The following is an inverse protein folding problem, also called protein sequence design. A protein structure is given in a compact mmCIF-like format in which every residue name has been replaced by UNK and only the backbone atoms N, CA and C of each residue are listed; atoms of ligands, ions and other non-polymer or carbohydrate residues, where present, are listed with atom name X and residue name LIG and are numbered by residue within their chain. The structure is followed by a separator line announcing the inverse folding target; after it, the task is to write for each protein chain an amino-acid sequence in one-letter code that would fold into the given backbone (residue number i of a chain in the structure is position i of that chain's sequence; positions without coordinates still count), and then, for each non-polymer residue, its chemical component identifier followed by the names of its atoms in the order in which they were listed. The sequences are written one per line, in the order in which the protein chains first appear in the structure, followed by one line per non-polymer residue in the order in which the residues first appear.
data_IF_618717969719
#
_entry.id   IF_618717969719
#
_cell.length_a   1.000
_cell.length_b   1.000
_cell.length_c   1.000
_cell.angle_alpha   90.00
_cell.angle_beta   90.00
_cell.angle_gamma   90.00
#
_symmetry.space_group_name_H-M   'P 1'
#
loop_
_entity.id
_entity.type
_entity.pdbx_description
1 polymer ?
#
# COMPACT_ATOMS: atom_id res chain seq x y z
N UNK A 1 3.94 6.32 24.04
CA UNK A 1 3.93 5.42 23.27
C UNK A 1 2.84 5.63 21.83
N UNK A 2 3.50 6.24 20.65
CA UNK A 2 2.69 6.48 19.65
C UNK A 2 1.79 4.78 19.18
N UNK A 3 0.51 5.19 18.47
CA UNK A 3 0.13 3.80 17.86
C UNK A 3 0.21 3.68 16.85
N UNK A 4 0.39 2.40 16.31
CA UNK A 4 0.44 1.70 14.67
C UNK A 4 -0.55 2.10 14.36
N UNK A 5 -0.31 2.95 12.87
CA UNK A 5 -1.28 3.01 11.89
C UNK A 5 -0.96 2.57 10.38
N UNK A 6 -1.66 1.12 10.34
CA UNK A 6 -1.62 0.44 9.29
C UNK A 6 -2.57 1.65 7.82
N UNK A 7 -1.66 1.26 7.17
CA UNK A 7 -2.15 2.18 5.70
C UNK A 7 -2.19 0.82 4.36
N UNK A 8 -3.61 0.83 4.28
CA UNK A 8 -3.76 -0.39 3.21
C UNK A 8 -4.44 0.63 1.67
N UNK A 9 -3.23 0.34 1.02
CA UNK A 9 -3.02 1.23 -0.61
C UNK A 9 -3.45 0.08 -1.87
N UNK A 10 -4.37 0.05 -2.18
CA UNK A 10 -4.77 -1.38 -2.98
C UNK A 10 -4.17 -1.03 -4.19
N UNK A 11 -3.68 -1.51 -4.78
CA UNK A 11 -2.52 -1.08 -6.84
C UNK A 11 -3.58 -2.20 -7.59
N UNK A 12 -4.43 -1.40 -8.84
CA UNK A 12 -4.14 -1.80 -10.11
C UNK A 12 -3.93 -0.87 -11.21
N UNK A 13 -3.05 -1.39 -12.09
CA UNK A 13 -2.47 -0.58 -13.28
C UNK A 13 -2.68 1.21 -12.90
N UNK A 14 -2.05 1.59 -11.82
CA UNK A 14 -1.65 2.95 -11.68
C UNK A 14 -0.33 2.95 -11.46
N UNK A 15 0.37 3.19 -12.40
CA UNK A 15 1.67 3.04 -12.23
C UNK A 15 2.27 4.74 -12.57
N UNK A 16 1.31 5.62 -13.08
CA UNK A 16 1.47 6.62 -13.48
C UNK A 16 1.29 7.46 -11.97
N UNK A 17 0.70 6.79 -10.79
CA UNK A 17 0.15 7.58 -9.80
C UNK A 17 1.05 7.10 -8.38
N UNK A 18 1.27 6.12 -8.50
CA UNK A 18 1.87 5.32 -7.59
C UNK A 18 2.96 5.49 -6.69
N UNK A 19 3.92 6.51 -7.63
CA UNK A 19 5.06 6.82 -6.97
C UNK A 19 4.73 8.35 -6.29
N UNK A 20 3.93 9.40 -6.67
CA UNK A 20 3.63 10.12 -6.00
C UNK A 20 2.50 9.89 -4.63
N UNK A 21 1.43 9.02 -4.86
CA UNK A 21 1.01 8.45 -3.86
C UNK A 21 1.70 7.37 -2.40
N UNK A 22 3.29 6.82 -3.05
CA UNK A 22 3.91 6.26 -2.03
C UNK A 22 4.54 7.52 -1.17
N UNK A 23 4.92 8.64 -1.82
CA UNK A 23 5.67 9.47 -1.18
C UNK A 23 5.05 10.36 -0.27
N UNK A 24 3.78 10.78 -1.01
CA UNK A 24 2.85 11.46 -0.02
C UNK A 24 2.41 10.79 1.38
N UNK A 25 2.78 9.31 1.18
CA UNK A 25 2.38 8.76 2.62
C UNK A 25 3.80 8.80 3.08
N UNK A 26 4.80 8.34 2.68
CA UNK A 26 5.85 8.76 3.45
C UNK A 26 6.44 9.91 3.95
N UNK A 27 6.26 11.07 3.50
CA UNK A 27 6.10 12.78 3.93
C UNK A 27 5.46 13.04 4.70
N UNK A 28 4.31 12.46 5.19
CA UNK A 28 3.29 13.13 6.05
C UNK A 28 4.00 13.05 7.62
N UNK A 29 3.48 13.96 8.61
CA UNK A 29 4.08 13.84 9.82
C UNK A 29 4.08 12.72 10.35
N UNK A 30 3.14 11.90 10.78
CA UNK A 30 3.05 10.64 11.38
C UNK A 30 3.93 9.34 10.45
N UNK A 31 5.05 9.15 11.47
CA UNK A 31 5.77 8.71 11.25
C UNK A 31 6.47 6.89 11.60
N UNK A 32 5.02 6.42 12.71
CA UNK A 32 5.15 5.21 13.31
C UNK A 32 3.86 4.58 12.40
N UNK A 33 4.13 3.99 11.21
CA UNK A 33 3.36 3.51 10.07
C UNK A 33 3.40 2.21 9.63
N UNK A 34 2.56 1.03 9.56
CA UNK A 34 2.89 0.12 8.49
C UNK A 34 2.31 0.23 7.44
N UNK A 35 2.80 0.53 6.35
CA UNK A 35 2.15 0.49 4.96
C UNK A 35 2.25 -0.61 4.02
N UNK A 36 0.56 -1.43 3.92
CA UNK A 36 0.16 -2.20 3.16
C UNK A 36 -0.19 -2.25 1.70
N UNK A 37 1.19 -2.53 0.68
CA UNK A 37 0.26 -2.31 -0.89
C UNK A 37 0.32 -3.55 -1.29
N UNK A 38 -1.28 -3.64 -1.73
CA UNK A 38 -1.90 -4.80 -2.13
C UNK A 38 -1.66 -4.44 -3.98
N UNK A 39 -0.90 -5.15 -4.57
CA UNK A 39 -0.84 -5.50 -5.95
C UNK A 39 -1.79 -6.24 -6.35
N UNK A 40 -3.18 -5.97 -7.10
CA UNK A 40 -4.59 -6.69 -7.08
C UNK A 40 -4.04 -7.32 -8.82
N UNK A 41 -2.77 -8.05 -9.07
CA UNK A 41 -2.77 -8.24 -10.43
C UNK A 41 -2.94 -7.33 -11.75
N UNK A 42 -1.54 -6.15 -11.16
CA UNK A 42 -1.52 -5.23 -11.73
C UNK A 42 -0.98 -5.66 -13.43
N UNK A 43 -0.78 -5.51 -14.37
CA UNK A 43 -0.33 -6.20 -15.85
C UNK A 43 0.64 -4.91 -16.16
N UNK A 44 0.34 -3.70 -15.73
CA UNK A 44 1.45 -2.56 -15.74
C UNK A 44 2.99 -2.54 -14.72
N UNK A 45 3.72 -1.78 -14.66
CA UNK A 45 4.95 -1.74 -13.47
C UNK A 45 4.77 -1.56 -12.50
N UNK A 46 3.07 -1.37 -12.30
CA UNK A 46 2.96 -0.69 -10.45
C UNK A 46 3.50 -2.09 -9.56
N UNK A 47 3.07 -2.77 -10.05
CA UNK A 47 4.06 -4.16 -8.88
C UNK A 47 5.53 -4.18 -8.75
N UNK A 48 5.85 -3.61 -10.15
CA UNK A 48 7.66 -3.48 -9.33
C UNK A 48 7.59 -2.40 -8.77
N UNK A 49 6.73 -1.31 -9.21
CA UNK A 49 7.02 0.13 -8.34
C UNK A 49 7.18 -0.13 -6.92
N UNK A 50 5.83 -0.92 -6.54
CA UNK A 50 5.78 -1.40 -4.84
C UNK A 50 6.48 -1.96 -4.18
N UNK A 51 7.09 -2.77 -5.12
CA UNK A 51 8.66 -3.84 -4.71
C UNK A 51 9.45 -3.01 -4.61
N UNK A 52 10.43 -2.01 -5.76
CA UNK A 52 11.23 -0.95 -4.95
C UNK A 52 11.37 0.10 -4.00
N UNK A 53 9.96 0.34 -3.31
CA UNK A 53 9.75 1.32 -2.07
C UNK A 53 10.04 0.29 -0.97
N UNK A 54 9.30 -1.41 -1.29
CA UNK A 54 9.43 -2.13 -0.62
C UNK A 54 11.34 -2.29 0.02
N UNK A 55 12.14 -2.94 -0.66
CA UNK A 55 13.34 -2.80 -0.67
C UNK A 55 13.78 -1.79 0.13
N UNK A 56 13.63 -0.34 -0.07
CA UNK A 56 14.18 0.93 0.50
C UNK A 56 13.74 1.39 1.69
N UNK A 57 12.40 0.74 2.20
CA UNK A 57 11.78 1.32 3.55
C UNK A 57 11.02 -0.05 4.16
N UNK A 58 11.22 -0.03 5.13
CA UNK A 58 10.86 -1.34 5.95
C UNK A 58 9.58 -1.32 6.33
N UNK A 59 8.93 -0.10 6.56
CA UNK A 59 7.46 -0.12 6.84
C UNK A 59 6.79 -0.73 5.95
N UNK A 60 7.13 -0.60 4.55
CA UNK A 60 5.96 -1.22 3.24
C UNK A 60 6.01 -2.18 3.02
N UNK A 61 5.55 -3.15 3.23
CA UNK A 61 4.96 -4.72 2.82
C UNK A 61 4.35 -4.68 1.40
N UNK A 62 4.33 -5.29 0.64
CA UNK A 62 3.96 -5.73 -0.75
C UNK A 62 3.19 -7.26 -0.70
N UNK A 63 2.02 -7.40 -1.13
CA UNK A 63 1.59 -8.39 -1.69
C UNK A 63 1.03 -8.33 -2.50
N UNK A 64 1.62 -9.48 -3.68
CA UNK A 64 1.12 -9.46 -5.16
C UNK A 64 -0.52 -10.62 -5.20
N UNK A 65 -1.16 -10.55 -5.68
CA UNK A 65 -2.52 -11.12 -5.66
C UNK A 65 -3.61 -11.12 -6.82
N UNK A 66 -3.77 -12.21 -7.42
CA UNK A 66 -4.90 -12.40 -8.49
C UNK A 66 -5.21 -11.17 -8.51
N UNK A 67 -6.09 -10.59 -9.58
CA UNK A 67 -7.15 -9.55 -9.81
C UNK A 67 -8.06 -9.78 -9.60
N UNK A 68 -9.17 -9.39 -8.23
CA UNK A 68 -10.03 -9.83 -7.52
C UNK A 68 -11.14 -8.63 -7.42
N UNK A 69 -10.38 -7.07 -7.52
CA UNK A 69 -10.97 -5.89 -7.34
C UNK A 69 -10.85 -5.44 -6.67
N UNK A 70 -11.54 -3.73 -6.06
CA UNK A 70 -10.70 -2.96 -5.33
C UNK A 70 -11.39 -3.50 -3.90
N UNK A 71 -12.53 -4.09 -3.12
CA UNK A 71 -12.98 -4.70 -1.94
C UNK A 71 -11.79 -6.13 -1.43
N UNK A 72 -11.68 -6.67 -2.95
CA UNK A 72 -11.15 -8.44 -2.87
C UNK A 72 -10.11 -7.85 -2.12
N UNK A 73 -9.34 -6.12 -2.58
CA UNK A 73 -7.75 -5.89 -2.49
C UNK A 73 -7.36 -5.39 -0.79
N UNK A 74 -8.69 -4.62 -0.53
CA UNK A 74 -8.86 -4.13 0.96
C UNK A 74 -9.06 -5.09 1.71
N UNK A 75 -9.96 -5.69 1.61
CA UNK A 75 -10.07 -7.34 2.68
C UNK A 75 -8.71 -7.95 2.44
N UNK A 76 -7.94 -8.31 1.53
CA UNK A 76 -6.55 -9.10 1.64
C UNK A 76 -5.88 -7.99 2.54
N UNK A 77 -5.27 -7.03 2.59
CA UNK A 77 -4.83 -6.13 3.21
C UNK A 77 -5.46 -6.36 4.59
N UNK A 78 -6.87 -6.02 4.89
CA UNK A 78 -7.38 -6.48 6.41
C UNK A 78 -6.42 -7.40 6.62
N UNK A 79 -6.33 -8.70 6.25
CA UNK A 79 -6.00 -9.85 6.47
C UNK A 79 -4.40 -9.49 7.50
N UNK A 80 -3.73 -8.36 6.78
CA UNK A 80 -2.26 -8.46 6.66
C UNK A 80 -1.89 -6.88 7.57
N UNK A 81 -2.83 -6.84 8.41
CA UNK A 81 -2.59 -5.90 9.09
C UNK A 81 -2.23 -5.82 10.86
N UNK A 82 -1.27 -5.68 11.26
CA UNK A 82 -1.00 -5.23 12.66
C UNK A 82 -1.02 -4.24 13.31
N UNK A 83 -1.30 -3.14 12.71
CA UNK A 83 -1.40 -2.08 13.95
C UNK A 83 -3.17 -1.83 14.68
N UNK A 84 -2.73 -0.71 15.29
CA UNK A 84 -4.17 -0.11 16.81
C UNK A 84 -5.36 1.01 15.83
N UNK A 85 -4.54 1.07 14.39
CA UNK A 85 -5.73 2.06 13.20
C UNK A 85 -5.27 1.58 12.31
N UNK A 86 -6.45 1.23 11.62
CA UNK A 86 -6.61 1.13 9.62
C UNK A 86 -6.84 2.45 9.03
N UNK A 87 -6.37 2.73 7.70
CA UNK A 87 -6.56 3.95 7.18
C UNK A 87 -6.66 3.20 5.22
N UNK A 88 -7.05 3.65 4.65
CA UNK A 88 -7.72 3.36 3.03
C UNK A 88 -6.97 4.03 3.01
N UNK A 89 -6.77 4.28 1.48
CA UNK A 89 -5.60 5.11 0.72
C UNK A 89 -5.66 4.52 -0.99
N UNK A 90 -6.91 5.15 -1.96
CA UNK A 90 -6.77 5.60 -3.03
C UNK A 90 -5.39 5.47 -3.87
N UNK A 91 -4.71 4.61 -4.32
CA UNK A 91 -3.47 5.21 -5.40
C UNK A 91 -3.25 5.60 -6.48
N UNK A 92 -4.48 6.19 -7.19
CA UNK A 92 -4.55 6.53 -8.38
C UNK A 92 -5.37 8.17 -7.91
N UNK A 93 -5.19 8.62 -6.73
CA UNK A 93 -5.49 10.39 -6.45
C UNK A 93 -4.31 10.62 -6.54
#
# INVERSE_FOLDING_TARGET
MQPLLSIIVPIYNVEQYLDRCIQSILNQTYQNLEIILVDDGATDCSGAIADSYAAKDKRIKVFHKENGGLSDARNYGLDHVTGDYILFIDSDD
#
